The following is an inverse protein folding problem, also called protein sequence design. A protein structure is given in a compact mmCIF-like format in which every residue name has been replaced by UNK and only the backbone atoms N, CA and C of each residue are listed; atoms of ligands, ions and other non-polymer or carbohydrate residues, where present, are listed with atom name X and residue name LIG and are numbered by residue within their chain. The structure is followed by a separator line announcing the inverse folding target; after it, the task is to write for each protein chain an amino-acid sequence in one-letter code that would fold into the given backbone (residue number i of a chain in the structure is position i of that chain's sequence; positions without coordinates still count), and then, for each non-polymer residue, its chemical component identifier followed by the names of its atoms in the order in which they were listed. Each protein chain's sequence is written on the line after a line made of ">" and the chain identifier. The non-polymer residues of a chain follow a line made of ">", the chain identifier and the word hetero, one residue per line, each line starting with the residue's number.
data_IF_674209410049
#
_entry.id   IF_674209410049
#
_cell.length_a   1.000
_cell.length_b   1.000
_cell.length_c   1.000
_cell.angle_alpha   90.00
_cell.angle_beta   90.00
_cell.angle_gamma   90.00
#
_symmetry.space_group_name_H-M   'P 1'
#
loop_
_entity.id
_entity.type
_entity.pdbx_description
1 polymer ?
#
# COMPACT_ATOMS: atom_id res chain seq x y z
N UNK A 1 27.70 -20.17 -21.91
CA UNK A 1 27.72 -19.59 -20.41
C UNK A 1 26.70 -18.63 -20.85
N UNK A 2 25.10 -18.86 -19.84
CA UNK A 2 23.66 -17.78 -20.36
C UNK A 2 24.05 -16.62 -20.33
N UNK A 3 23.93 -15.43 -20.83
CA UNK A 3 24.14 -14.38 -20.99
C UNK A 3 22.65 -13.95 -20.47
N UNK A 4 22.87 -13.15 -19.26
CA UNK A 4 21.93 -12.60 -18.66
C UNK A 4 21.67 -11.38 -19.39
N UNK A 5 19.85 -11.40 -19.58
CA UNK A 5 19.76 -10.71 -20.24
C UNK A 5 19.10 -9.47 -19.06
N UNK A 6 19.59 -8.12 -19.48
CA UNK A 6 19.60 -7.08 -18.67
C UNK A 6 18.87 -5.62 -18.61
N UNK A 7 17.47 -6.91 -19.58
CA UNK A 7 16.82 -5.81 -19.41
C UNK A 7 15.83 -5.52 -18.87
N UNK A 8 15.13 -4.52 -18.44
CA UNK A 8 14.58 -3.89 -16.96
C UNK A 8 13.13 -4.72 -17.09
N UNK A 9 12.42 -5.57 -16.33
CA UNK A 9 10.87 -5.80 -16.52
C UNK A 9 10.26 -4.47 -15.87
N UNK A 10 9.27 -4.41 -16.48
CA UNK A 10 8.19 -3.35 -16.04
C UNK A 10 7.14 -4.20 -15.66
N UNK A 11 6.50 -3.82 -14.34
CA UNK A 11 5.98 -4.78 -13.37
C UNK A 11 4.59 -3.43 -12.76
N UNK A 12 3.84 -3.45 -13.60
CA UNK A 12 2.36 -2.75 -13.17
C UNK A 12 1.26 -3.32 -11.73
N UNK A 13 1.34 -2.49 -11.23
CA UNK A 13 0.21 -2.72 -9.87
C UNK A 13 -1.10 -3.04 -10.59
N UNK A 14 -1.88 -4.21 -10.61
CA UNK A 14 -3.27 -4.38 -10.80
C UNK A 14 -3.93 -5.54 -9.32
N UNK A 15 -5.44 -5.36 -10.00
CA UNK A 15 -6.18 -6.04 -9.37
C UNK A 15 -6.49 -5.46 -7.89
N UNK A 16 -6.30 -3.95 -7.80
CA UNK A 16 -6.84 -3.32 -6.63
C UNK A 16 -8.44 -2.65 -7.10
N UNK A 17 -8.92 -3.02 -6.16
CA UNK A 17 -10.49 -2.78 -5.82
C UNK A 17 -10.56 -1.04 -5.16
N UNK A 18 -10.31 -0.37 -5.61
CA UNK A 18 -10.70 0.93 -4.68
C UNK A 18 -9.48 2.16 -4.32
N UNK A 19 -8.47 1.39 -4.87
CA UNK A 19 -7.26 2.02 -5.31
C UNK A 19 -6.71 2.17 -6.78
N UNK A 20 -6.43 4.05 -6.55
CA UNK A 20 -5.87 4.12 -7.96
C UNK A 20 -5.11 5.18 -8.48
N UNK A 21 -3.97 5.73 -8.68
CA UNK A 21 -2.74 7.25 -8.91
C UNK A 21 -3.60 7.39 -9.85
N UNK A 22 -4.16 8.67 -9.33
CA UNK A 22 -4.91 9.72 -10.20
C UNK A 22 -3.95 10.51 -11.19
N UNK A 23 -2.69 11.18 -9.85
CA UNK A 23 -2.38 12.01 -10.60
C UNK A 23 -0.41 12.21 -9.95
N UNK A 24 0.21 12.59 -10.47
CA UNK A 24 1.36 13.18 -9.88
C UNK A 24 2.42 14.02 -10.44
N UNK A 25 3.08 14.80 -9.33
CA UNK A 25 4.07 15.87 -9.75
C UNK A 25 4.20 16.69 -8.87
N UNK A 26 5.09 17.69 -9.29
CA UNK A 26 5.65 18.80 -7.69
C UNK A 26 6.12 17.88 -6.09
N UNK A 27 6.92 17.04 -6.99
CA UNK A 27 7.14 16.49 -5.27
C UNK A 27 5.88 15.64 -4.56
N UNK A 28 4.62 15.37 -5.35
CA UNK A 28 3.49 14.74 -4.55
C UNK A 28 3.02 13.62 -5.48
N UNK A 29 1.94 13.34 -5.00
CA UNK A 29 0.78 12.13 -5.96
C UNK A 29 -0.32 11.84 -5.19
N UNK A 30 -1.36 12.30 -6.12
CA UNK A 30 -3.05 12.33 -5.78
C UNK A 30 -3.24 10.99 -6.53
N UNK A 31 -4.05 10.61 -4.74
CA UNK A 31 -4.40 9.13 -4.97
C UNK A 31 -5.88 8.84 -5.19
N UNK A 32 -6.51 7.87 -5.27
CA UNK A 32 -7.95 7.71 -5.19
C UNK A 32 -7.72 6.11 -4.09
N UNK A 33 -8.29 6.65 -2.91
CA UNK A 33 -8.29 5.43 -1.88
C UNK A 33 -9.33 5.60 -0.95
N UNK A 34 -10.60 3.96 -1.74
CA UNK A 34 -12.01 4.24 -1.42
C UNK A 34 -12.30 5.13 -1.91
N UNK A 35 -13.64 5.72 -1.47
CA UNK A 35 -14.45 6.78 -1.78
C UNK A 35 -13.90 7.97 -2.08
N UNK A 36 -12.27 8.03 -1.23
CA UNK A 36 -11.92 9.31 -1.12
C UNK A 36 -10.91 9.81 -1.71
N UNK A 37 -10.02 10.63 -2.20
CA UNK A 37 -8.60 10.95 -2.66
C UNK A 37 -7.74 11.81 -1.44
N UNK A 38 -6.76 11.50 -1.62
CA UNK A 38 -5.64 11.58 -0.97
C UNK A 38 -4.33 12.53 -1.89
N UNK A 39 -3.62 13.67 -1.01
CA UNK A 39 -2.42 13.73 -1.86
C UNK A 39 -1.47 13.40 -0.59
N UNK A 40 -0.52 12.86 -0.90
CA UNK A 40 1.16 12.54 -0.67
C UNK A 40 1.95 12.74 -1.02
N UNK A 41 3.28 12.84 -0.13
CA UNK A 41 4.63 13.38 -0.71
C UNK A 41 5.10 12.10 -1.46
N UNK A 42 5.67 12.63 -2.83
CA UNK A 42 6.39 11.54 -3.67
C UNK A 42 7.79 12.24 -4.42
N UNK A 43 8.64 12.53 -3.76
CA UNK A 43 9.71 13.33 -3.79
C UNK A 43 10.32 12.94 -4.98
N UNK A 44 10.16 11.66 -5.88
CA UNK A 44 10.79 11.26 -7.09
C UNK A 44 9.86 11.90 -8.50
N UNK A 45 8.35 12.41 -7.74
CA UNK A 45 7.81 12.85 -9.08
C UNK A 45 8.11 14.47 -9.01
N UNK A 46 9.25 14.65 -9.55
CA UNK A 46 9.81 16.31 -10.37
C UNK A 46 9.30 16.98 -11.37
N UNK A 47 8.10 15.98 -12.18
CA UNK A 47 7.70 16.82 -13.02
C UNK A 47 6.39 17.53 -12.73
N UNK A 48 5.48 18.30 -14.01
CA UNK A 48 4.00 18.89 -13.37
C UNK A 48 3.13 18.12 -13.45
N UNK A 49 2.52 18.41 -12.44
CA UNK A 49 1.15 17.84 -12.53
C UNK A 49 -0.13 17.82 -13.74
N UNK A 50 -0.57 16.85 -14.11
CA UNK A 50 -1.21 16.68 -15.97
C UNK A 50 -2.99 17.32 -15.20
N UNK A 51 -3.16 17.28 -13.93
CA UNK A 51 -4.34 18.08 -13.38
C UNK A 51 -4.28 19.09 -12.76
N UNK A 52 -4.81 20.23 -13.38
CA UNK A 52 -4.97 21.49 -12.87
C UNK A 52 -5.23 22.18 -11.54
N UNK A 53 -5.95 20.79 -10.87
CA UNK A 53 -6.58 21.03 -9.65
C UNK A 53 -6.54 19.58 -9.22
N UNK A 54 -6.59 19.36 -7.87
CA UNK A 54 -5.95 18.32 -6.90
C UNK A 54 -7.40 18.41 -6.10
N UNK A 55 -8.46 18.05 -6.15
CA UNK A 55 -9.54 17.67 -4.95
C UNK A 55 -9.56 16.80 -4.00
N UNK A 56 -8.65 16.73 -2.84
CA UNK A 56 -8.80 15.65 -1.93
C UNK A 56 -9.23 15.69 -0.78
N UNK A 57 -9.50 14.78 0.02
CA UNK A 57 -10.07 14.85 1.65
C UNK A 57 -9.16 14.80 2.49
N UNK A 58 -8.22 14.80 1.84
CA UNK A 58 -6.87 14.79 3.26
C UNK A 58 -5.43 15.03 2.17
N UNK A 59 -4.77 16.10 3.13
CA UNK A 59 -3.30 15.80 2.69
C UNK A 59 -2.76 16.22 3.42
N UNK A 60 -1.17 14.85 3.35
CA UNK A 60 -0.16 14.91 4.19
C UNK A 60 1.12 15.93 3.98
N UNK A 61 1.16 16.72 5.24
CA UNK A 61 1.76 17.90 5.00
C UNK A 61 3.10 17.30 5.42
N UNK A 62 4.51 17.39 5.04
CA UNK A 62 5.73 16.42 5.79
C UNK A 62 5.57 17.74 6.52
N UNK A 63 6.41 17.63 7.92
CA UNK A 63 7.28 18.41 8.87
C UNK A 63 8.32 18.09 8.64
N UNK A 64 9.15 18.94 10.02
CA UNK A 64 10.60 18.77 10.45
C UNK A 64 11.03 17.69 11.06
N UNK A 65 12.07 16.98 11.01
CA UNK A 65 11.65 15.77 12.10
C UNK A 65 11.96 15.94 13.58
N UNK A 66 12.17 17.56 13.88
CA UNK A 66 12.16 17.78 15.07
C UNK A 66 10.29 18.06 15.59
N UNK A 67 9.76 17.98 14.57
CA UNK A 67 8.20 18.31 14.81
C UNK A 67 7.79 16.96 14.91
N UNK A 68 8.49 15.94 14.36
CA UNK A 68 7.83 14.44 14.20
C UNK A 68 7.22 14.53 13.06
N UNK A 69 7.78 14.74 12.04
CA UNK A 69 7.78 14.11 10.52
C UNK A 69 6.57 14.44 9.68
N UNK A 70 5.60 15.05 10.06
CA UNK A 70 4.75 15.98 9.34
C UNK A 70 3.23 15.38 10.18
N UNK A 71 2.01 15.91 9.29
CA UNK A 71 0.55 15.89 9.56
C UNK A 71 -0.34 15.76 8.53
N UNK A 72 -1.73 14.41 8.93
CA UNK A 72 -2.54 15.38 7.90
C UNK A 72 -3.51 16.67 8.33
N UNK A 73 -3.49 17.16 6.62
CA UNK A 73 -5.04 18.27 6.56
C UNK A 73 -5.35 17.51 5.98
N UNK A 74 -6.81 17.38 7.35
CA UNK A 74 -7.97 16.79 6.59
C UNK A 74 -9.03 17.82 5.89
N UNK A 75 -10.21 17.54 4.82
CA UNK A 75 -10.84 18.79 5.00
C UNK A 75 -11.89 18.38 5.96
N UNK A 76 -12.73 19.71 6.34
CA UNK A 76 -13.90 19.40 6.95
C UNK A 76 -14.93 18.41 6.95
N UNK A 77 -15.58 17.89 6.21
CA UNK A 77 -16.03 17.06 5.98
C UNK A 77 -15.23 15.24 5.40
N UNK A 78 -14.00 15.11 6.46
CA UNK A 78 -12.99 14.17 6.63
C UNK A 78 -13.83 12.75 6.48
N UNK A 79 -13.17 11.67 5.94
CA UNK A 79 -13.98 10.30 5.96
C UNK A 79 -14.33 10.19 6.88
N UNK A 80 -15.19 8.94 7.12
CA UNK A 80 -14.79 7.78 8.64
C UNK A 80 -13.27 7.74 8.69
N UNK A 81 -13.07 7.04 10.21
CA UNK A 81 -11.73 7.03 10.46
C UNK A 81 -11.21 5.55 9.95
N UNK A 82 -12.14 4.90 9.58
CA UNK A 82 -11.66 3.91 8.20
C UNK A 82 -12.35 3.57 7.11
N UNK A 83 -11.91 2.84 6.51
CA UNK A 83 -12.72 1.99 5.01
C UNK A 83 -12.07 1.15 5.11
N UNK A 84 -13.20 0.19 4.46
CA UNK A 84 -12.50 -1.39 3.51
C UNK A 84 -12.40 -1.25 2.25
N UNK A 85 -10.86 -1.93 2.07
CA UNK A 85 -10.62 -1.69 0.31
C UNK A 85 -10.49 -3.15 0.02
N UNK A 86 -10.24 -3.55 -1.25
CA UNK A 86 -9.57 -5.06 -1.44
C UNK A 86 -8.65 -4.92 -2.34
N UNK A 87 -7.98 -6.01 -2.60
CA UNK A 87 -6.53 -6.66 -3.30
C UNK A 87 -6.90 -7.94 -3.92
N UNK A 88 -7.69 -8.00 -4.87
CA UNK A 88 -8.20 -9.43 -5.60
C UNK A 88 -8.82 -10.04 -4.20
N UNK A 89 -8.77 -11.32 -3.59
CA UNK A 89 -9.63 -11.56 -2.74
C UNK A 89 -9.15 -11.20 -1.14
N UNK A 90 -8.01 -10.12 -0.86
CA UNK A 90 -7.50 -9.89 0.61
C UNK A 90 -8.50 -8.38 0.87
N UNK A 91 -8.96 -8.69 1.90
CA UNK A 91 -9.97 -7.54 2.07
C UNK A 91 -8.87 -6.78 3.67
N UNK A 92 -8.90 -5.75 3.49
CA UNK A 92 -8.58 -4.76 4.84
C UNK A 92 -8.95 -3.41 4.63
N UNK A 93 -8.36 -3.15 6.10
CA UNK A 93 -8.96 -1.91 6.44
C UNK A 93 -7.97 -0.75 6.25
N UNK A 94 -8.30 0.66 5.27
CA UNK A 94 -7.49 1.71 5.36
C UNK A 94 -8.34 3.39 5.97
N UNK A 95 -6.56 3.69 6.07
CA UNK A 95 -7.23 4.82 7.58
C UNK A 95 -5.87 5.42 7.37
N UNK A 96 -5.91 7.02 7.73
CA UNK A 96 -4.68 7.91 7.58
C UNK A 96 -4.23 7.41 9.22
N UNK A 97 -2.90 7.19 8.53
CA UNK A 97 -2.13 6.60 10.56
C UNK A 97 -1.01 8.26 10.16
N UNK A 98 -0.82 8.31 11.73
CA UNK A 98 -0.03 9.56 12.06
C UNK A 98 1.10 9.89 11.58
N UNK A 99 1.74 8.96 10.48
CA UNK A 99 2.43 9.01 9.36
C UNK A 99 1.92 9.04 8.26
N UNK A 100 2.47 9.46 7.11
CA UNK A 100 2.04 9.32 5.69
C UNK A 100 1.48 8.26 5.03
N UNK A 101 0.86 7.37 5.66
CA UNK A 101 0.55 5.85 4.74
C UNK A 101 -0.41 6.08 5.34
N UNK A 102 -1.27 5.04 4.62
CA UNK A 102 -2.90 4.66 4.35
C UNK A 102 -2.80 2.66 5.29
N UNK A 103 -1.76 2.76 5.42
CA UNK A 103 -2.18 0.83 6.09
C UNK A 103 -1.54 0.07 5.08
N UNK A 104 -1.30 0.46 4.37
CA UNK A 104 -0.95 -0.13 2.92
C UNK A 104 -0.06 -0.20 1.68
N UNK A 105 0.21 -1.03 0.83
CA UNK A 105 1.53 -0.44 -0.48
C UNK A 105 0.81 -0.94 -1.50
N UNK A 106 0.41 -0.15 -2.14
CA UNK A 106 -0.10 -1.11 -3.39
C UNK A 106 0.90 -1.49 -4.16
N UNK A 107 2.85 -0.79 -4.49
CA UNK A 107 3.28 -1.08 -4.60
C UNK A 107 3.80 -2.83 -4.50
N UNK A 108 3.29 -3.37 -3.24
CA UNK A 108 3.59 -4.70 -3.24
C UNK A 108 2.92 -6.02 -4.31
N UNK A 109 1.69 -5.28 -4.66
CA UNK A 109 0.92 -6.58 -5.15
C UNK A 109 1.61 -7.11 -6.09
N UNK A 110 2.43 -6.96 -6.84
CA UNK A 110 2.95 -7.94 -7.74
C UNK A 110 4.41 -8.68 -7.31
N UNK A 111 4.68 -8.48 -6.11
CA UNK A 111 5.56 -9.46 -5.82
C UNK A 111 4.66 -10.48 -4.96
N UNK A 112 3.39 -9.84 -4.29
CA UNK A 112 2.57 -11.07 -4.08
C UNK A 112 1.92 -12.27 -4.56
N UNK A 113 1.86 -11.61 -6.07
CA UNK A 113 1.31 -12.18 -7.18
C UNK A 113 2.50 -13.12 -7.77
N UNK A 114 3.94 -12.46 -7.58
CA UNK A 114 4.88 -13.51 -7.97
C UNK A 114 5.08 -14.68 -7.02
N UNK A 115 5.10 -14.04 -5.57
CA UNK A 115 4.71 -14.65 -4.67
C UNK A 115 4.14 -16.24 -4.64
N UNK A 116 2.70 -16.01 -5.02
CA UNK A 116 1.78 -17.16 -5.38
C UNK A 116 2.03 -17.90 -6.35
N UNK A 117 2.81 -17.12 -7.75
CA UNK A 117 3.06 -18.39 -8.33
C UNK A 117 3.95 -19.51 -8.32
N UNK A 118 4.83 -18.76 -7.24
CA UNK A 118 6.45 -19.55 -6.81
C UNK A 118 5.79 -20.98 -5.85
N UNK A 119 4.85 -20.56 -4.88
CA UNK A 119 3.80 -21.44 -4.15
C UNK A 119 2.85 -22.20 -5.10
N UNK A 120 2.49 -21.99 -6.36
CA UNK A 120 1.53 -22.65 -6.52
C UNK A 120 2.22 -24.29 -7.34
N UNK A 121 1.11 -25.12 -6.80
CA UNK A 121 1.54 -26.56 -7.07
C UNK A 121 2.16 -27.36 -5.64
N UNK A 122 3.37 -26.58 -4.73
CA UNK A 122 3.39 -26.70 -3.16
C UNK A 122 2.16 -27.42 -2.45
N UNK A 123 2.09 -28.45 -2.45
CA UNK A 123 1.68 -29.46 -1.30
C UNK A 123 1.46 -29.07 0.36
N UNK A 124 2.79 -28.54 0.51
CA UNK A 124 2.94 -28.49 1.84
C UNK A 124 3.34 -27.23 2.03
N UNK A 125 3.27 -26.34 1.73
CA UNK A 125 3.87 -24.82 1.65
C UNK A 125 3.33 -24.60 3.13
N UNK A 126 4.63 -23.51 3.82
CA UNK A 126 4.54 -22.94 4.86
C UNK A 126 5.25 -22.07 4.36
N UNK A 127 5.05 -20.29 4.59
CA UNK A 127 5.61 -19.44 4.35
C UNK A 127 5.80 -18.77 5.78
N UNK A 128 6.46 -17.84 6.04
CA UNK A 128 7.42 -16.49 6.75
C UNK A 128 7.06 -15.21 5.68
N UNK A 129 6.26 -14.47 6.51
CA UNK A 129 5.91 -12.98 5.61
C UNK A 129 7.08 -12.27 6.95
N UNK A 130 8.21 -11.65 6.83
CA UNK A 130 9.01 -10.78 7.26
C UNK A 130 8.75 -9.60 7.37
N UNK A 131 8.77 -9.03 8.01
CA UNK A 131 7.92 -7.03 7.88
C UNK A 131 6.85 -7.26 7.66
N UNK A 132 5.75 -7.96 7.78
CA UNK A 132 4.74 -8.30 7.17
C UNK A 132 3.83 -7.07 7.30
N UNK A 133 3.66 -5.85 8.24
CA UNK A 133 3.05 -4.72 8.23
C UNK A 133 1.64 -4.64 8.46
N UNK A 134 0.60 -4.25 7.90
CA UNK A 134 -1.17 -5.04 8.04
C UNK A 134 -1.38 -6.40 7.28
N UNK A 135 -0.68 -7.13 7.44
CA UNK A 135 -1.06 -8.70 6.78
C UNK A 135 -1.67 -8.93 5.35
N UNK A 136 -1.15 -7.97 4.19
CA UNK A 136 -1.77 -8.22 3.84
C UNK A 136 -1.01 -8.92 2.60
N UNK A 137 0.27 -8.90 2.52
CA UNK A 137 0.82 -10.59 1.97
C UNK A 137 0.65 -11.39 2.14
N UNK A 138 0.39 -11.76 3.73
CA UNK A 138 0.27 -12.74 4.63
C UNK A 138 -1.55 -13.20 4.07
N UNK A 139 -2.12 -12.36 4.18
CA UNK A 139 -3.41 -12.75 3.38
C UNK A 139 -3.65 -13.12 2.02
N UNK A 140 -2.85 -12.87 1.55
CA UNK A 140 -1.98 -13.22 0.02
C UNK A 140 -1.63 -14.65 -0.49
N UNK A 141 -0.52 -15.02 0.72
CA UNK A 141 -0.11 -16.06 0.87
C UNK A 141 -1.01 -17.32 1.56
N UNK A 142 -2.18 -16.91 2.28
CA UNK A 142 -3.12 -18.07 2.56
C UNK A 142 -3.42 -18.89 2.39
N UNK A 143 -3.80 -18.23 0.87
CA UNK A 143 -4.50 -19.58 -0.23
C UNK A 143 -3.38 -20.69 -0.18
N UNK A 144 -2.13 -20.82 -0.02
CA UNK A 144 -1.18 -21.47 -0.61
C UNK A 144 -0.88 -22.28 0.94
N UNK A 145 -1.10 -22.31 2.27
CA UNK A 145 -1.07 -22.68 3.63
C UNK A 145 -0.70 -22.17 4.54
N UNK A 146 -0.42 -22.40 5.44
CA UNK A 146 -0.29 -21.73 6.60
C UNK A 146 1.31 -20.43 6.66
N UNK A 147 0.37 -19.42 7.27
CA UNK A 147 1.73 -18.16 6.97
C UNK A 147 1.99 -18.18 8.30
N UNK A 148 3.39 -17.65 8.47
CA UNK A 148 3.78 -17.28 10.12
C UNK A 148 4.14 -15.47 9.58
N UNK A 149 3.30 -14.71 10.22
CA UNK A 149 2.89 -13.23 10.26
C UNK A 149 4.49 -12.84 11.27
N UNK A 150 4.97 -12.12 10.74
CA UNK A 150 6.14 -11.19 11.91
C UNK A 150 6.58 -9.65 11.66
N UNK A 151 6.25 -8.81 12.39
CA UNK A 151 6.44 -7.50 12.66
C UNK A 151 6.91 -7.25 13.62
N UNK A 152 7.51 -6.12 14.09
CA UNK A 152 7.98 -5.47 15.32
C UNK A 152 6.83 -4.24 16.04
N UNK A 153 6.21 -4.19 14.95
CA UNK A 153 5.18 -2.98 15.48
C UNK A 153 4.03 -3.64 16.21
N UNK A 154 3.53 -3.96 17.38
CA UNK A 154 2.71 -4.52 17.86
C UNK A 154 1.42 -3.45 17.11
N UNK A 155 1.56 -2.63 16.44
CA UNK A 155 -0.08 -2.28 16.37
C UNK A 155 -0.08 -2.31 14.82
N UNK A 156 0.84 -2.83 14.15
CA UNK A 156 0.75 -3.47 12.69
C UNK A 156 0.29 -4.77 13.02
N UNK A 157 0.73 -5.67 13.53
CA UNK A 157 0.33 -6.73 14.18
C UNK A 157 -0.98 -6.83 14.69
N UNK A 158 -1.28 -6.06 15.22
CA UNK A 158 -2.93 -6.35 15.86
C UNK A 158 -3.98 -5.49 14.66
N UNK A 159 -3.60 -4.50 14.05
CA UNK A 159 -4.18 -4.40 12.53
C UNK A 159 -4.41 -5.74 11.47
N UNK A 160 -2.97 -6.70 11.57
CA UNK A 160 -3.06 -7.67 10.69
C UNK A 160 -3.84 -8.54 11.32
N UNK A 161 -3.84 -9.19 12.32
CA UNK A 161 -5.04 -9.90 13.24
C UNK A 161 -6.90 -9.19 12.88
N UNK A 162 -7.15 -7.96 12.81
CA UNK A 162 -7.81 -7.54 12.70
C UNK A 162 -8.62 -7.83 10.72
N UNK A 163 -7.59 -7.73 9.91
CA UNK A 163 -7.44 -7.73 8.40
C UNK A 163 -7.79 -9.31 8.24
N UNK A 164 -7.53 -9.97 9.41
CA UNK A 164 -7.58 -11.73 9.26
C UNK A 164 -8.79 -12.19 9.49
#
# INVERSE_FOLDING_TARGET
>A
MAQLRREPILIECEGWDGYRLLDSGAGRKFEAVGPHAFIRPEPQAMWQPRLPQWNAAGEFVPGSDEDGGGRWVMEPEAPPADWTLSWKHVRFSAQPTPFRHLQFFPDMAPVWDWMGEQLAGCTDASTMNLFGYTGLGSLALSDYGPVTHVDASKKSVAQARENA
#
